data_IF_731464981551
#
_entry.id   IF_731464981551
#
_cell.length_a   1.000
_cell.length_b   1.000
_cell.length_c   1.000
_cell.angle_alpha   90.00
_cell.angle_beta   90.00
_cell.angle_gamma   90.00
#
_symmetry.space_group_name_H-M   'P 1'
#
loop_
_entity.id
_entity.type
_entity.pdbx_description
1 polymer ?
#
# COMPACT_ATOMS: atom_id res chain seq x y z
N UNK A 1 17.74 -3.74 -13.11
CA UNK A 1 17.39 -4.11 -11.88
C UNK A 1 15.72 -3.88 -11.75
N UNK A 2 15.76 -2.50 -11.71
CA UNK A 2 14.64 -1.93 -11.56
C UNK A 2 13.43 -2.89 -12.79
N UNK A 3 13.51 -2.78 -13.86
CA UNK A 3 12.40 -3.17 -14.97
C UNK A 3 12.46 -4.82 -14.48
N UNK A 4 13.53 -5.93 -13.94
CA UNK A 4 12.68 -7.15 -13.44
C UNK A 4 12.40 -7.37 -12.22
N UNK A 5 12.30 -5.72 -11.56
CA UNK A 5 11.37 -5.95 -10.15
C UNK A 5 9.85 -5.49 -10.52
N UNK A 6 10.00 -4.47 -11.08
CA UNK A 6 8.38 -4.13 -12.15
C UNK A 6 7.78 -5.32 -12.50
N UNK A 7 8.65 -6.13 -13.33
CA UNK A 7 7.51 -7.50 -13.92
C UNK A 7 7.68 -8.54 -13.11
N UNK A 8 8.25 -8.47 -11.78
CA UNK A 8 8.54 -9.49 -10.84
C UNK A 8 6.77 -8.91 -10.19
N UNK A 9 6.68 -7.74 -9.30
CA UNK A 9 5.23 -7.42 -9.09
C UNK A 9 4.44 -7.37 -9.68
N UNK A 10 4.58 -6.73 -10.52
CA UNK A 10 3.33 -7.10 -11.29
C UNK A 10 2.45 -8.47 -11.77
N UNK A 11 3.46 -9.24 -11.38
CA UNK A 11 3.11 -10.73 -11.67
C UNK A 11 2.38 -11.83 -9.88
N UNK A 12 2.60 -10.75 -9.74
CA UNK A 12 3.06 -11.40 -7.83
C UNK A 12 1.67 -10.68 -7.01
N UNK A 13 0.62 -10.93 -6.19
CA UNK A 13 -0.53 -10.63 -5.91
C UNK A 13 0.11 -10.46 -3.94
N UNK A 14 1.45 -10.41 -3.76
CA UNK A 14 1.58 -10.63 -2.47
C UNK A 14 1.76 -9.18 -1.92
N UNK A 15 1.24 -9.19 -0.62
CA UNK A 15 1.81 -7.68 0.13
C UNK A 15 2.56 -7.27 0.34
N UNK A 16 3.16 -6.03 -0.14
CA UNK A 16 3.95 -5.33 -0.74
C UNK A 16 4.85 -5.16 0.58
N UNK A 17 3.46 -4.35 1.68
CA UNK A 17 4.02 -3.82 2.97
C UNK A 17 4.28 -5.14 3.79
N UNK A 18 4.83 -4.83 4.84
CA UNK A 18 4.98 -6.20 6.06
C UNK A 18 3.88 -5.75 6.88
N UNK A 19 3.03 -6.52 7.38
CA UNK A 19 1.88 -6.72 7.92
C UNK A 19 2.13 -6.27 9.51
N UNK A 20 3.13 -6.28 10.00
CA UNK A 20 3.50 -5.75 11.51
C UNK A 20 3.37 -4.66 12.04
N UNK A 21 4.30 -3.95 11.33
CA UNK A 21 4.57 -2.23 11.01
C UNK A 21 3.55 -2.00 10.17
N UNK A 22 2.52 -2.34 9.41
CA UNK A 22 1.07 -1.58 8.59
C UNK A 22 -0.07 -1.87 9.63
N UNK A 23 0.01 -2.68 10.64
CA UNK A 23 -0.81 -3.13 11.96
C UNK A 23 -0.37 -1.70 12.98
N UNK A 24 0.70 -1.66 13.16
CA UNK A 24 1.34 -0.39 14.26
C UNK A 24 0.41 0.94 13.49
N UNK A 25 0.92 1.06 12.73
CA UNK A 25 0.36 2.39 11.64
C UNK A 25 -1.24 2.25 11.46
N UNK A 26 -2.18 1.50 11.60
CA UNK A 26 -3.54 1.21 11.94
C UNK A 26 -3.73 1.89 13.17
N UNK A 27 -3.42 0.48 14.09
CA UNK A 27 -3.43 1.22 15.62
C UNK A 27 -3.54 2.84 15.59
N UNK A 28 -2.26 3.34 15.51
CA UNK A 28 -1.63 4.53 16.14
C UNK A 28 -2.76 5.95 15.43
N UNK A 29 -2.87 5.88 14.36
CA UNK A 29 -3.98 6.67 13.38
C UNK A 29 -5.22 6.59 13.85
N UNK A 30 -5.61 5.08 14.16
CA UNK A 30 -6.80 4.74 15.14
C UNK A 30 -6.88 5.31 16.53
N UNK A 31 -5.79 5.10 16.92
CA UNK A 31 -5.94 5.99 18.44
C UNK A 31 -6.55 7.59 18.68
N UNK A 32 -5.86 8.03 17.67
CA UNK A 32 -6.36 9.49 17.43
C UNK A 32 -7.31 9.84 17.28
N UNK A 33 -8.61 8.93 16.79
CA UNK A 33 -10.03 8.72 17.09
C UNK A 33 -10.71 8.68 17.47
N UNK A 34 -10.19 7.11 18.65
CA UNK A 34 -10.83 6.84 19.65
C UNK A 34 -9.68 5.55 20.29
N UNK A 35 -9.63 6.11 21.65
CA UNK A 35 -8.59 5.66 22.24
C UNK A 35 -9.43 3.19 23.19
N UNK A 36 -8.50 2.33 22.90
CA UNK A 36 -9.04 0.86 23.14
C UNK A 36 -10.29 0.49 22.19
N UNK A 37 -9.39 1.12 20.77
CA UNK A 37 -9.73 0.17 20.05
C UNK A 37 -9.43 -1.05 19.95
N UNK A 38 -10.29 -1.97 19.22
CA UNK A 38 -9.63 -3.50 18.54
C UNK A 38 -9.97 -4.03 17.54
N UNK A 39 -9.18 -4.40 16.66
CA UNK A 39 -9.41 -4.54 14.99
C UNK A 39 -9.40 -6.53 15.44
N UNK A 40 -10.55 -6.83 14.50
CA UNK A 40 -10.31 -8.17 13.75
C UNK A 40 -9.41 -8.40 12.64
N UNK A 41 -8.70 -9.33 12.41
CA UNK A 41 -7.90 -10.19 11.86
C UNK A 41 -8.10 -9.45 10.34
N UNK A 42 -9.16 -9.73 9.90
CA UNK A 42 -9.61 -8.95 8.46
C UNK A 42 -9.44 -8.04 8.36
N UNK A 43 -10.13 -7.42 9.28
CA UNK A 43 -9.97 -5.49 9.14
C UNK A 43 -8.82 -4.79 8.61
N UNK A 44 -7.75 -5.28 9.71
CA UNK A 44 -6.29 -5.13 9.45
C UNK A 44 -5.88 -5.50 7.78
N UNK A 45 -6.73 -6.68 7.28
CA UNK A 45 -6.36 -7.18 5.91
C UNK A 45 -6.83 -6.20 5.08
N UNK A 46 -7.49 -6.21 5.08
CA UNK A 46 -8.76 -5.58 4.34
C UNK A 46 -8.33 -3.88 3.94
N UNK A 47 -7.75 -3.33 5.36
CA UNK A 47 -7.68 -2.10 4.98
C UNK A 47 -5.81 -1.78 4.44
N UNK A 48 -4.95 -3.09 4.59
CA UNK A 48 -4.03 -3.13 3.73
C UNK A 48 -3.88 -3.50 2.10
N UNK A 49 -5.20 -4.59 2.27
CA UNK A 49 -5.11 -4.42 0.98
C UNK A 49 -5.73 -3.33 -0.24
N UNK A 50 -6.83 -2.57 0.57
CA UNK A 50 -7.70 -1.43 0.03
C UNK A 50 -6.20 -0.05 -0.29
N UNK A 51 -5.48 0.16 0.85
CA UNK A 51 -4.24 0.95 0.75
C UNK A 51 -2.92 0.60 -0.33
N UNK A 52 -2.65 -1.09 -0.24
CA UNK A 52 -1.94 -1.07 -1.57
C UNK A 52 -2.38 -1.09 -3.07
N UNK A 53 -4.10 -1.36 -3.20
CA UNK A 53 -4.53 -1.37 -4.42
C UNK A 53 -4.46 0.41 -4.64
N UNK A 54 -4.38 1.13 -3.57
CA UNK A 54 -4.54 2.52 -4.06
C UNK A 54 -3.55 3.53 -4.43
N UNK A 55 -2.69 2.81 -3.75
CA UNK A 55 -0.92 3.01 -3.84
C UNK A 55 -0.35 2.69 -4.98
N UNK A 56 -1.03 1.45 -5.70
CA UNK A 56 -0.52 1.15 -6.80
C UNK A 56 -1.05 1.62 -8.34
N UNK A 57 -2.29 2.33 -7.97
CA UNK A 57 -2.90 2.51 -9.37
C UNK A 57 -2.69 4.22 -8.64
N UNK A 58 -2.13 4.98 -7.66
CA UNK A 58 -1.68 6.39 -8.01
C UNK A 58 0.00 6.32 -8.17
N UNK A 59 0.92 5.34 -8.18
CA UNK A 59 1.95 5.42 -9.08
C UNK A 59 1.50 5.12 -10.27
N UNK A 60 0.57 4.49 -10.65
CA UNK A 60 0.74 4.13 -12.60
C UNK A 60 0.22 5.55 -13.55
N UNK A 61 -0.51 6.42 -12.16
CA UNK A 61 -0.96 7.95 -12.60
C UNK A 61 0.45 8.74 -12.58
N UNK A 62 0.85 9.02 -11.65
CA UNK A 62 1.94 9.21 -11.20
C UNK A 62 3.20 9.01 -12.60
N UNK A 63 3.24 7.75 -12.61
CA UNK A 63 4.23 7.81 -13.77
C UNK A 63 4.05 8.34 -15.27
N UNK A 64 2.68 7.92 -15.62
CA UNK A 64 2.19 8.60 -16.75
C UNK A 64 2.44 10.44 -17.18
N UNK A 65 2.02 10.90 -15.79
CA UNK A 65 2.39 12.04 -15.43
C UNK A 65 3.88 12.27 -15.50
N UNK A 66 4.72 11.64 -14.74
CA UNK A 66 6.24 11.69 -15.31
C UNK A 66 6.57 11.57 -16.67
N UNK A 67 6.10 10.77 -17.45
CA UNK A 67 6.55 10.39 -19.02
C UNK A 67 5.46 11.67 -19.88
N UNK A 68 4.34 12.13 -19.08
CA UNK A 68 4.01 13.26 -19.90
C UNK A 68 5.18 14.82 -19.75
N UNK A 69 5.69 14.49 -18.78
CA UNK A 69 6.51 15.67 -18.67
C UNK A 69 8.00 15.23 -19.09
N UNK A 70 8.16 14.14 -19.98
CA UNK A 70 9.55 13.77 -20.68
C UNK A 70 10.64 13.38 -19.32
N UNK A 71 10.32 13.13 -18.10
CA UNK A 71 10.71 12.65 -17.07
C UNK A 71 10.79 11.27 -17.00
N UNK A 72 12.09 10.50 -15.88
CA UNK A 72 12.08 8.74 -15.65
C UNK A 72 11.96 8.88 -13.84
#
# INVERSE_FOLDING_TARGET
VALREIRRYQKSTELLIRKLPFQRLVREIAQDFKTDLRFQSSAVMALQEASEAYLVGLFEDTNLCAIHAKRV
#
